data_IF_350823441047
#
_entry.id   IF_350823441047
#
_cell.length_a   1.000
_cell.length_b   1.000
_cell.length_c   1.000
_cell.angle_alpha   90.00
_cell.angle_beta   90.00
_cell.angle_gamma   90.00
#
_symmetry.space_group_name_H-M   'P 1'
#
loop_
_entity.id
_entity.type
_entity.pdbx_description
1 polymer ?
#
# COMPACT_ATOMS: atom_id res chain seq x y z
N UNK A 1 -32.51 -25.03 13.19
CA UNK A 1 -30.97 -25.04 13.70
C UNK A 1 -30.28 -23.80 13.06
N UNK A 2 -30.94 -22.49 13.52
CA UNK A 2 -30.40 -21.28 12.83
C UNK A 2 -28.22 -21.31 13.02
N UNK A 3 -27.80 -21.26 12.39
CA UNK A 3 -26.36 -21.12 12.15
C UNK A 3 -26.46 -19.30 12.46
N UNK A 4 -25.82 -19.47 13.58
CA UNK A 4 -25.57 -17.59 14.07
C UNK A 4 -24.66 -17.27 13.33
N UNK A 5 -24.97 -16.09 12.66
CA UNK A 5 -24.31 -15.65 11.35
C UNK A 5 -22.94 -15.08 12.49
N UNK A 6 -21.94 -15.69 12.80
CA UNK A 6 -20.60 -15.34 13.35
C UNK A 6 -20.96 -13.85 12.30
N UNK A 7 -20.24 -12.86 13.26
CA UNK A 7 -19.51 -11.71 12.34
C UNK A 7 -18.30 -11.94 12.21
N UNK A 8 -17.58 -12.62 10.89
CA UNK A 8 -16.32 -13.33 10.75
C UNK A 8 -15.16 -12.35 10.86
N UNK A 9 -15.53 -10.88 11.18
CA UNK A 9 -14.83 -9.56 11.55
C UNK A 9 -14.25 -9.92 13.05
N UNK A 10 -14.88 -10.78 13.90
CA UNK A 10 -14.64 -10.51 15.23
C UNK A 10 -13.94 -12.06 15.50
N UNK A 11 -14.01 -12.69 14.75
CA UNK A 11 -13.10 -14.84 14.95
C UNK A 11 -11.54 -14.49 15.26
N UNK A 12 -11.21 -15.23 16.43
CA UNK A 12 -10.21 -15.42 17.08
C UNK A 12 -8.84 -15.09 15.84
N UNK A 13 -9.00 -15.76 15.01
CA UNK A 13 -7.87 -15.56 13.68
C UNK A 13 -7.77 -14.20 13.42
N UNK A 14 -9.18 -13.60 13.35
CA UNK A 14 -9.29 -12.20 12.62
C UNK A 14 -8.66 -11.53 13.81
N UNK A 15 -8.99 -11.35 14.88
CA UNK A 15 -8.50 -10.83 16.08
C UNK A 15 -6.93 -10.24 15.78
N UNK A 16 -6.01 -12.00 16.31
CA UNK A 16 -4.81 -12.30 15.83
C UNK A 16 -4.48 -11.52 14.84
N UNK A 17 -5.19 -11.71 13.70
CA UNK A 17 -4.48 -11.08 12.19
C UNK A 17 -4.08 -9.39 12.39
N UNK A 18 -5.32 -9.14 13.31
CA UNK A 18 -5.18 -7.50 13.09
C UNK A 18 -4.05 -7.27 14.27
N UNK A 19 -3.59 -7.97 15.52
CA UNK A 19 -2.73 -7.99 16.19
C UNK A 19 -1.44 -8.09 15.31
N UNK A 20 -1.04 -9.17 14.47
CA UNK A 20 0.17 -8.97 13.84
C UNK A 20 -0.04 -8.22 12.97
N UNK A 21 -0.95 -7.51 12.41
CA UNK A 21 -0.90 -6.17 11.51
C UNK A 21 -0.54 -4.57 11.98
N UNK A 22 -1.06 -4.63 13.18
CA UNK A 22 -0.71 -3.74 14.00
C UNK A 22 0.83 -3.78 14.67
N UNK A 23 1.31 -4.54 15.04
CA UNK A 23 3.22 -4.82 15.37
C UNK A 23 3.74 -4.66 14.25
N UNK A 24 3.09 -4.29 13.01
CA UNK A 24 3.98 -4.14 11.84
C UNK A 24 3.79 -2.40 11.32
N UNK A 25 2.68 -1.77 12.31
CA UNK A 25 1.99 -0.57 12.17
C UNK A 25 1.29 -0.43 10.65
N UNK A 26 0.74 -1.47 10.86
CA UNK A 26 -0.29 -1.92 9.61
C UNK A 26 -1.53 -1.65 9.94
N UNK A 27 -2.58 -0.41 9.86
CA UNK A 27 -3.84 -0.59 10.92
C UNK A 27 -4.89 0.20 9.80
N UNK A 28 -6.23 -0.55 9.81
CA UNK A 28 -7.19 -0.13 9.14
C UNK A 28 -7.78 1.43 9.28
N UNK A 29 -7.73 2.06 8.24
CA UNK A 29 -7.67 3.62 8.26
C UNK A 29 -9.03 3.33 8.35
N UNK A 30 -9.85 4.72 9.28
CA UNK A 30 -11.56 4.49 9.70
C UNK A 30 -11.56 5.57 8.20
N UNK A 31 -10.85 6.35 7.82
CA UNK A 31 -11.82 7.38 6.70
C UNK A 31 -11.55 6.73 5.23
N UNK A 32 -11.09 5.27 5.29
CA UNK A 32 -10.74 4.94 4.06
C UNK A 32 -11.90 3.99 4.11
N UNK A 33 -13.05 3.35 4.87
CA UNK A 33 -13.94 2.65 4.67
C UNK A 33 -13.25 1.35 5.32
N UNK A 34 -12.20 1.75 6.52
CA UNK A 34 -11.70 0.68 7.21
C UNK A 34 -10.96 -0.39 6.18
N UNK A 35 -10.20 0.77 5.20
CA UNK A 35 -9.44 -0.25 4.06
C UNK A 35 -7.71 0.36 4.70
N UNK A 36 -7.00 -0.72 3.94
CA UNK A 36 -5.57 -0.24 3.71
C UNK A 36 -5.20 0.59 2.87
N UNK A 37 -4.09 1.45 3.21
CA UNK A 37 -3.74 2.53 2.31
C UNK A 37 -1.98 1.81 1.74
N UNK A 38 -1.64 2.76 0.38
CA UNK A 38 -0.42 2.07 -0.40
C UNK A 38 0.86 1.45 0.41
N UNK A 39 0.90 2.61 1.90
CA UNK A 39 2.27 2.58 2.84
C UNK A 39 1.77 1.34 3.62
N UNK A 40 0.74 0.47 3.74
CA UNK A 40 0.33 -0.81 4.79
C UNK A 40 0.68 -1.62 3.23
N UNK A 41 0.10 -1.92 2.04
CA UNK A 41 0.47 -2.55 1.38
C UNK A 41 1.80 -3.26 1.03
N UNK A 42 2.56 -1.71 0.90
CA UNK A 42 3.94 -2.21 0.46
C UNK A 42 4.92 -2.80 1.96
N UNK A 43 4.01 -2.56 3.16
CA UNK A 43 4.69 -2.78 4.13
C UNK A 43 4.30 -4.49 4.18
N UNK A 44 3.28 -4.65 3.73
CA UNK A 44 3.20 -6.46 4.11
C UNK A 44 3.58 -6.90 3.08
N UNK A 45 3.79 -6.61 1.72
CA UNK A 45 4.99 -7.16 1.02
C UNK A 45 6.28 -7.51 0.96
N UNK A 46 7.03 -7.46 2.35
CA UNK A 46 8.31 -7.59 2.63
C UNK A 46 8.18 -8.83 3.05
N UNK A 47 9.06 -9.38 2.75
CA UNK A 47 8.99 -10.86 2.87
C UNK A 47 9.01 -11.23 4.35
N UNK A 48 9.65 -11.12 4.89
CA UNK A 48 9.68 -10.95 6.70
C UNK A 48 7.98 -10.63 7.07
N UNK A 49 7.05 -9.79 6.42
CA UNK A 49 6.13 -9.27 6.96
C UNK A 49 5.11 -10.67 6.09
N UNK A 50 5.27 -10.93 4.78
CA UNK A 50 4.62 -11.90 4.44
C UNK A 50 4.74 -13.62 5.32
N UNK A 51 5.80 -13.98 5.94
CA UNK A 51 5.95 -15.27 6.58
C UNK A 51 4.95 -14.69 7.74
N UNK A 52 5.46 -13.62 8.71
CA UNK A 52 4.50 -13.17 9.87
C UNK A 52 2.86 -13.09 9.73
N UNK A 53 2.69 -12.70 8.71
CA UNK A 53 1.11 -12.93 8.61
C UNK A 53 0.65 -14.69 7.80
N UNK A 54 1.26 -15.62 7.39
CA UNK A 54 1.15 -16.56 7.10
C UNK A 54 1.30 -17.24 8.27
N UNK A 55 2.06 -17.38 9.29
CA UNK A 55 2.21 -18.10 10.32
C UNK A 55 1.41 -17.54 11.84
N UNK A 56 0.43 -16.31 11.33
CA UNK A 56 -0.16 -16.14 12.30
C UNK A 56 -1.44 -17.19 12.12
N UNK A 57 -1.97 -17.87 10.83
CA UNK A 57 -2.83 -18.77 10.99
C UNK A 57 -2.61 -20.15 11.49
N UNK A 58 -1.39 -20.39 11.50
CA UNK A 58 -0.52 -21.46 12.27
C UNK A 58 -0.84 -21.70 13.48
N UNK A 59 -0.26 -20.59 14.06
CA UNK A 59 -0.23 -20.35 15.45
C UNK A 59 -1.43 -20.07 16.37
N UNK A 60 -2.53 -19.66 15.85
CA UNK A 60 -3.77 -19.37 15.87
C UNK A 60 -4.65 -20.54 16.17
N UNK A 61 -4.03 -21.55 14.78
CA UNK A 61 -5.28 -23.14 14.51
C UNK A 61 -4.51 -23.97 15.73
N UNK A 62 -3.19 -23.67 15.90
CA UNK A 62 -2.56 -24.89 16.79
C UNK A 62 -2.67 -24.79 18.11
N UNK A 63 -2.98 -23.74 18.71
CA UNK A 63 -3.79 -22.76 19.78
C UNK A 63 -5.30 -23.37 19.97
N UNK A 64 -6.01 -23.19 19.34
CA UNK A 64 -7.39 -23.24 19.27
C UNK A 64 -8.06 -24.53 18.59
N UNK A 65 -7.42 -25.21 17.59
CA UNK A 65 -7.86 -26.36 16.67
C UNK A 65 -7.07 -27.26 15.72
N UNK A 66 -6.03 -27.90 16.70
CA UNK A 66 -4.73 -28.56 16.15
C UNK A 66 -5.31 -29.64 15.45
N UNK A 67 -6.60 -30.28 15.47
CA UNK A 67 -7.14 -31.21 14.23
C UNK A 67 -7.12 -30.44 13.08
N UNK A 68 -7.55 -28.90 12.52
CA UNK A 68 -6.80 -28.57 11.24
C UNK A 68 -5.59 -28.21 10.93
N UNK A 69 -4.60 -28.50 11.74
CA UNK A 69 -3.36 -28.02 11.60
C UNK A 69 -3.03 -27.69 10.63
N UNK A 70 -3.40 -29.29 9.49
CA UNK A 70 -2.68 -29.84 8.57
C UNK A 70 -3.31 -29.04 7.12
N UNK A 71 -4.70 -28.46 7.39
CA UNK A 71 -5.31 -27.80 6.92
C UNK A 71 -4.48 -26.34 6.68
N UNK A 72 -4.52 -25.95 8.05
CA UNK A 72 -4.00 -24.18 7.77
C UNK A 72 -2.69 -24.46 7.38
N UNK A 73 -1.92 -25.47 7.73
CA UNK A 73 -0.46 -25.29 6.22
C UNK A 73 -0.51 -25.30 5.10
N UNK A 74 -1.33 -25.76 4.15
CA UNK A 74 -2.17 -25.90 3.48
C UNK A 74 -2.13 -24.14 2.95
N UNK A 75 -3.66 -23.93 3.53
CA UNK A 75 -3.53 -22.54 3.59
C UNK A 75 -2.54 -21.64 3.65
N UNK A 76 -1.73 -21.63 4.62
CA UNK A 76 -0.38 -20.59 4.81
C UNK A 76 0.56 -20.56 3.84
N UNK A 77 0.85 -21.79 3.04
CA UNK A 77 1.89 -22.24 1.75
C UNK A 77 1.24 -21.27 0.97
N UNK A 78 -0.14 -21.58 0.19
CA UNK A 78 -0.91 -20.74 -0.59
C UNK A 78 -0.57 -19.33 -0.66
N UNK A 79 -1.37 -18.54 0.85
CA UNK A 79 -1.22 -17.86 0.85
C UNK A 79 0.12 -16.86 0.88
N UNK A 80 1.59 -17.63 1.40
CA UNK A 80 2.84 -17.00 1.42
C UNK A 80 2.61 -16.79 -0.36
N UNK A 81 2.66 -18.45 -1.12
CA UNK A 81 3.17 -17.66 -2.13
C UNK A 81 2.36 -17.04 -3.49
N UNK A 82 1.27 -16.74 -3.31
CA UNK A 82 0.34 -15.89 -3.94
C UNK A 82 0.94 -14.37 -3.01
N UNK A 83 1.07 -14.11 -1.99
CA UNK A 83 1.85 -12.78 -1.62
C UNK A 83 3.37 -12.73 -2.16
N UNK A 84 3.79 -13.80 -2.39
CA UNK A 84 5.50 -12.94 -3.04
C UNK A 84 5.20 -13.07 -4.56
N UNK A 85 4.45 -13.33 -5.11
CA UNK A 85 3.77 -13.43 -6.71
C UNK A 85 3.84 -12.22 -6.65
N UNK A 86 2.56 -11.47 -5.60
CA UNK A 86 2.38 -10.08 -6.00
C UNK A 86 2.81 -9.28 -5.67
N UNK A 87 4.29 -9.65 -4.55
CA UNK A 87 5.13 -8.46 -3.99
C UNK A 87 6.20 -8.39 -5.04
N UNK A 88 6.45 -9.33 -6.10
CA UNK A 88 7.61 -9.51 -6.93
C UNK A 88 6.94 -8.54 -7.95
N UNK A 89 5.80 -8.36 -8.48
CA UNK A 89 4.91 -7.28 -9.24
C UNK A 89 5.25 -6.02 -8.64
N UNK A 90 4.41 -5.57 -7.29
CA UNK A 90 4.20 -4.53 -6.79
C UNK A 90 5.39 -4.00 -6.46
N UNK A 91 6.87 -4.57 -6.06
CA UNK A 91 7.76 -3.43 -5.81
C UNK A 91 8.49 -2.80 -7.13
N UNK A 92 8.22 -2.82 -8.43
CA UNK A 92 8.49 -2.73 -9.21
C UNK A 92 7.36 -1.96 -10.58
N UNK A 93 6.23 -1.90 -10.24
CA UNK A 93 5.15 -0.99 -10.56
C UNK A 93 4.79 0.08 -9.60
N UNK A 94 4.91 -0.37 -8.36
CA UNK A 94 5.01 0.87 -7.82
C UNK A 94 5.79 1.89 -7.67
N UNK A 95 7.14 1.40 -7.93
CA UNK A 95 8.69 2.43 -8.24
C UNK A 95 8.17 3.52 -8.68
N UNK A 96 8.53 4.68 -8.40
CA UNK A 96 9.13 6.07 -9.09
C UNK A 96 10.06 6.08 -9.92
N UNK A 97 10.90 4.66 -10.15
CA UNK A 97 11.70 4.91 -11.01
C UNK A 97 11.71 5.17 -11.94
N UNK A 98 12.71 5.10 -13.28
CA UNK A 98 12.39 4.73 -14.89
C UNK A 98 13.30 3.12 -15.00
N UNK A 99 11.74 2.81 -15.68
CA UNK A 99 12.02 1.06 -16.22
C UNK A 99 12.23 1.10 -17.46
N UNK A 100 13.21 0.55 -17.79
CA UNK A 100 13.48 0.06 -19.49
C UNK A 100 13.02 -1.38 -19.90
N UNK A 101 13.23 -1.50 -20.80
CA UNK A 101 11.95 -2.79 -21.46
C UNK A 101 12.49 -4.10 -20.83
N UNK A 102 13.40 -4.29 -20.63
CA UNK A 102 13.84 -5.39 -20.04
C UNK A 102 12.97 -5.70 -18.81
N UNK A 103 12.76 -4.96 -17.59
CA UNK A 103 12.62 -4.46 -16.18
C UNK A 103 11.02 -5.03 -16.65
N UNK A 104 10.38 -3.88 -17.69
CA UNK A 104 8.82 -4.44 -17.95
C UNK A 104 8.40 -5.85 -18.77
N UNK A 105 9.65 -6.34 -19.47
CA UNK A 105 9.07 -7.82 -19.87
C UNK A 105 9.41 -8.78 -18.87
N UNK A 106 10.22 -8.48 -17.73
CA UNK A 106 10.16 -9.34 -16.20
C UNK A 106 8.99 -9.10 -15.32
N UNK A 107 8.23 -7.79 -15.51
CA UNK A 107 6.74 -7.68 -14.63
C UNK A 107 6.43 -8.46 -15.80
N UNK A 108 5.90 -7.94 -16.99
CA UNK A 108 5.02 -9.07 -17.48
C UNK A 108 4.73 -10.20 -17.06
N UNK A 109 6.32 -11.22 -17.44
CA UNK A 109 5.75 -12.44 -16.71
C UNK A 109 5.54 -12.64 -15.75
N UNK A 110 6.20 -11.63 -14.54
CA UNK A 110 5.79 -12.03 -13.34
C UNK A 110 4.13 -12.00 -12.52
N UNK A 111 3.48 -11.03 -13.47
CA UNK A 111 1.98 -10.22 -13.79
C UNK A 111 1.67 -11.37 -14.38
N UNK A 112 1.77 -12.30 -15.31
CA UNK A 112 1.60 -14.10 -15.83
C UNK A 112 1.59 -14.69 -15.17
N UNK A 113 2.58 -14.82 -14.50
CA UNK A 113 2.94 -15.81 -13.01
C UNK A 113 1.73 -16.01 -12.40
N UNK A 114 1.47 -14.81 -11.21
CA UNK A 114 0.60 -14.26 -10.27
C UNK A 114 -0.83 -14.14 -10.70
N UNK A 115 -1.05 -13.95 -11.92
CA UNK A 115 -2.28 -14.30 -12.20
C UNK A 115 -2.93 -15.81 -12.65
N UNK A 116 -2.03 -16.17 -13.24
CA UNK A 116 -1.77 -17.65 -13.28
C UNK A 116 -1.94 -18.22 -12.67
N UNK A 117 -1.43 -17.91 -11.06
CA UNK A 117 -1.40 -18.87 -9.88
C UNK A 117 -2.93 -18.17 -9.10
N UNK A 118 -3.51 -17.34 -9.06
CA UNK A 118 -4.72 -16.62 -8.48
C UNK A 118 -5.63 -17.87 -9.21
N UNK A 119 -5.63 -17.73 -10.53
CA UNK A 119 -7.19 -18.58 -11.37
C UNK A 119 -7.03 -19.35 -11.30
N UNK A 120 -5.37 -20.64 -10.59
CA UNK A 120 -5.61 -21.73 -10.18
C UNK A 120 -5.73 -22.63 -9.08
N UNK A 121 -5.27 -21.54 -8.03
CA UNK A 121 -5.68 -21.62 -6.82
C UNK A 121 -6.93 -21.30 -6.29
N UNK A 122 -7.21 -20.41 -6.63
CA UNK A 122 -8.61 -19.63 -6.16
C UNK A 122 -9.55 -19.70 -7.50
N UNK A 123 -10.24 -20.84 -8.15
CA UNK A 123 -10.53 -20.56 -9.17
C UNK A 123 -12.38 -20.15 -9.24
N UNK A 124 -12.83 -19.87 -7.86
CA UNK A 124 -14.21 -19.28 -7.89
C UNK A 124 -13.96 -17.33 -7.63
N UNK A 125 -12.54 -17.30 -7.37
CA UNK A 125 -12.63 -15.70 -7.37
C UNK A 125 -12.90 -14.91 -8.83
N UNK A 126 -13.05 -13.73 -8.28
CA UNK A 126 -13.70 -12.77 -9.62
C UNK A 126 -12.42 -12.19 -9.72
N UNK A 127 -12.07 -11.81 -11.02
CA UNK A 127 -10.66 -10.55 -11.08
C UNK A 127 -11.78 -9.61 -10.94
N UNK A 128 -11.05 -8.85 -10.24
CA UNK A 128 -11.22 -7.16 -10.13
C UNK A 128 -10.67 -6.37 -10.83
N UNK A 129 -11.37 -5.16 -11.61
CA UNK A 129 -11.46 -4.45 -11.99
C UNK A 129 -9.45 -3.89 -12.12
N UNK A 130 -8.86 -4.03 -10.92
CA UNK A 130 -7.28 -3.69 -10.37
C UNK A 130 -6.60 -4.86 -10.86
N UNK A 131 -6.87 -6.18 -10.71
CA UNK A 131 -6.11 -6.62 -11.02
C UNK A 131 -6.11 -7.13 -12.67
N UNK A 132 -7.30 -7.22 -13.33
CA UNK A 132 -7.67 -6.94 -14.94
C UNK A 132 -6.69 -5.30 -15.59
N UNK A 133 -6.77 -4.50 -14.55
CA UNK A 133 -5.64 -3.20 -14.91
C UNK A 133 -4.10 -3.37 -14.72
N UNK A 134 -3.61 -4.51 -13.74
CA UNK A 134 -2.62 -4.77 -13.31
C UNK A 134 -1.93 -6.12 -14.74
N UNK A 135 -2.91 -6.76 -15.43
CA UNK A 135 -3.26 -7.67 -16.30
C UNK A 135 -2.76 -7.25 -17.75
N UNK A 136 -3.40 -6.61 -17.95
CA UNK A 136 -3.69 -6.09 -19.47
C UNK A 136 -3.49 -4.85 -19.64
N UNK A 137 -3.30 -3.68 -18.82
CA UNK A 137 -2.88 -2.20 -19.07
C UNK A 137 -1.71 -1.82 -18.54
N UNK A 138 -1.02 -2.25 -17.28
CA UNK A 138 -0.06 -1.70 -16.62
C UNK A 138 1.11 -1.98 -17.25
N UNK A 139 1.61 -3.10 -17.74
CA UNK A 139 3.12 -2.72 -18.93
C UNK A 139 2.76 -2.42 -20.32
N UNK A 140 1.72 -2.30 -20.74
CA UNK A 140 1.50 -1.43 -21.63
C UNK A 140 1.68 -0.17 -21.59
N UNK A 141 1.33 0.74 -20.58
CA UNK A 141 1.43 2.02 -19.98
C UNK A 141 2.86 2.50 -19.49
N UNK A 142 3.65 1.50 -18.83
CA UNK A 142 4.50 1.56 -18.74
C UNK A 142 5.65 1.55 -19.85
N UNK A 143 5.54 0.64 -20.72
CA UNK A 143 6.45 1.10 -21.97
C UNK A 143 6.46 2.38 -22.65
N UNK A 144 4.66 2.86 -22.80
CA UNK A 144 4.88 4.17 -23.45
C UNK A 144 5.63 5.33 -22.28
N UNK A 145 5.69 5.51 -21.06
CA UNK A 145 6.03 6.43 -20.28
C UNK A 145 7.43 6.04 -20.02
N UNK A 146 8.10 4.58 -19.55
CA UNK A 146 9.05 4.16 -18.65
C UNK A 146 8.86 4.73 -17.79
N UNK A 147 8.41 4.87 -17.05
CA UNK A 147 8.37 5.49 -14.89
C UNK A 147 7.41 4.73 -14.89
N UNK A 148 7.61 3.77 -13.75
CA UNK A 148 6.60 3.08 -12.42
C UNK A 148 5.85 4.01 -12.06
N UNK A 149 4.67 3.54 -11.76
CA UNK A 149 3.32 3.69 -10.97
C UNK A 149 3.42 4.84 -10.40
N UNK A 150 4.22 4.99 -9.05
CA UNK A 150 4.73 5.45 -8.33
C UNK A 150 5.05 6.77 -8.24
N UNK A 151 5.26 7.06 -9.72
CA UNK A 151 5.65 8.41 -10.43
C UNK A 151 4.27 8.91 -10.50
N UNK A 152 3.62 8.41 -10.75
CA UNK A 152 2.15 9.02 -11.15
C UNK A 152 1.18 9.23 -10.02
N UNK A 153 1.26 8.70 -8.74
CA UNK A 153 0.83 8.24 -7.18
C UNK A 153 0.20 9.70 -6.64
N UNK A 154 -0.47 10.03 -5.71
CA UNK A 154 -1.06 10.82 -5.22
C UNK A 154 -0.52 11.09 -3.70
N UNK A 155 1.38 10.33 -3.85
CA UNK A 155 2.16 10.67 -2.59
C UNK A 155 2.40 12.52 -3.02
N UNK A 156 2.59 13.04 -4.00
CA UNK A 156 2.82 14.50 -4.06
C UNK A 156 1.93 15.20 -3.59
N UNK A 157 0.26 14.84 -4.17
CA UNK A 157 -0.41 15.50 -3.58
C UNK A 157 -0.95 15.35 -2.13
N UNK A 158 -0.43 14.10 -1.40
CA UNK A 158 -0.98 13.88 -0.34
C UNK A 158 0.13 15.08 0.52
N UNK A 159 1.64 15.27 0.65
CA UNK A 159 2.80 16.15 0.77
C UNK A 159 2.16 17.22 0.49
N UNK A 160 1.67 18.27 -0.31
CA UNK A 160 1.35 19.27 -0.27
C UNK A 160 -0.03 19.49 0.84
N UNK A 161 -0.98 18.57 0.99
CA UNK A 161 -1.76 18.53 1.77
C UNK A 161 -1.20 18.75 3.56
N UNK A 162 -0.31 17.73 3.75
CA UNK A 162 0.61 17.86 5.22
C UNK A 162 1.68 19.17 4.92
N UNK A 163 1.80 20.00 4.55
CA UNK A 163 2.57 21.03 4.27
C UNK A 163 1.61 22.20 4.61
N UNK A 164 0.29 22.20 3.46
CA UNK A 164 -0.72 23.18 3.92
C UNK A 164 -1.36 23.05 5.45
N UNK A 165 -1.59 22.08 5.94
CA UNK A 165 -1.70 21.64 7.60
C UNK A 165 -1.00 22.38 8.75
N UNK A 166 0.44 22.32 7.97
CA UNK A 166 1.45 22.89 8.93
C UNK A 166 1.53 24.44 8.48
N UNK A 167 1.40 24.96 7.49
CA UNK A 167 1.00 25.97 7.58
C UNK A 167 -0.25 26.75 8.26
N UNK A 168 -1.44 26.08 7.73
CA UNK A 168 -2.05 26.43 8.58
C UNK A 168 -2.50 26.77 9.57
N UNK A 169 -1.69 25.87 10.74
CA UNK A 169 -1.08 25.71 12.30
C UNK A 169 0.17 27.02 12.35
N UNK A 170 0.75 27.41 11.48
CA UNK A 170 2.08 28.61 11.53
C UNK A 170 1.37 29.57 11.73
N UNK A 171 -0.06 29.88 10.62
CA UNK A 171 -0.63 31.12 10.72
C UNK A 171 -2.14 31.49 11.01
N UNK A 172 -1.74 30.32 12.11
CA UNK A 172 -3.51 30.76 12.93
C UNK A 172 -3.62 31.68 13.83
N UNK A 173 -2.73 32.49 14.58
CA UNK A 173 -2.89 33.83 14.61
C UNK A 173 -3.15 34.78 13.64
N UNK A 174 -3.47 34.56 12.61
CA UNK A 174 -3.71 35.62 11.31
C UNK A 174 -5.50 34.79 11.58
N UNK A 175 -6.10 36.04 12.22
CA UNK A 175 -7.74 35.97 12.11
C UNK A 175 -8.36 36.34 10.58
N UNK A 176 -8.10 36.83 10.21
CA UNK A 176 -8.88 36.80 8.59
C UNK A 176 -8.69 35.84 7.78
N UNK A 177 -9.47 34.88 7.52
CA UNK A 177 -9.30 33.78 7.11
C UNK A 177 -8.73 33.78 5.33
N UNK A 178 -9.31 34.96 4.69
CA UNK A 178 -8.79 35.20 3.17
C UNK A 178 -7.42 35.61 3.32
N UNK A 179 -6.64 36.19 4.35
CA UNK A 179 -5.38 37.03 4.65
C UNK A 179 -4.67 35.54 4.67
N UNK A 180 -5.44 34.57 5.66
CA UNK A 180 -3.90 33.49 6.01
C UNK A 180 -4.43 32.56 5.22
N UNK A 181 -5.31 32.42 4.12
CA UNK A 181 -5.13 31.39 3.25
C UNK A 181 -3.94 32.12 1.88
N UNK A 182 -4.04 33.10 1.36
CA UNK A 182 -3.20 34.13 0.96
C UNK A 182 -1.77 33.49 1.31
N UNK A 183 -1.33 33.64 2.68
CA UNK A 183 -0.38 33.69 3.31
C UNK A 183 0.35 32.49 3.28
N UNK A 184 -0.46 31.36 2.98
CA UNK A 184 -0.18 29.98 3.10
C UNK A 184 0.16 29.63 1.53
N UNK A 185 -1.01 30.14 0.70
CA UNK A 185 -0.26 30.06 -0.65
C UNK A 185 0.89 30.53 -1.28
N UNK A 186 0.91 31.79 -0.92
CA UNK A 186 2.71 32.69 -1.15
C UNK A 186 3.75 31.97 -0.89
N UNK A 187 3.50 31.66 0.52
CA UNK A 187 4.81 30.81 1.42
C UNK A 187 5.40 29.62 0.64
N UNK A 188 3.81 28.64 -0.11
CA UNK A 188 4.27 27.23 -0.75
C UNK A 188 4.15 27.91 -2.33
N UNK A 189 3.80 28.76 -2.75
CA UNK A 189 4.63 29.43 -3.82
C UNK A 189 5.88 29.24 -4.05
N UNK A 190 6.54 30.06 -3.04
CA UNK A 190 7.86 30.12 -2.78
C UNK A 190 8.54 29.03 -2.88
N UNK A 191 8.45 27.93 -2.09
CA UNK A 191 8.97 26.83 -1.90
C UNK A 191 8.72 26.08 -3.03
N UNK A 192 7.50 26.15 -3.94
CA UNK A 192 7.79 25.14 -4.97
C UNK A 192 8.43 25.36 -6.16
N UNK A 193 8.53 27.16 -6.36
CA UNK A 193 8.68 27.41 -7.53
C UNK A 193 10.16 27.05 -7.97
N UNK A 194 10.10 27.06 -9.18
CA UNK A 194 11.23 26.71 -9.97
C UNK A 194 12.27 27.27 -10.23
N UNK A 195 12.19 28.49 -10.24
CA UNK A 195 13.06 29.88 -10.24
C UNK A 195 13.43 29.96 -9.05
N UNK A 196 12.66 30.02 -7.90
CA UNK A 196 13.22 30.14 -6.66
C UNK A 196 14.10 28.94 -6.13
N UNK A 197 13.94 27.83 -6.64
CA UNK A 197 14.69 26.87 -6.01
C UNK A 197 15.98 26.51 -6.01
N UNK A 198 16.55 26.55 -4.80
CA UNK A 198 18.04 26.82 -4.77
C UNK A 198 18.69 28.42 -4.96
N UNK A 199 17.60 29.19 -4.71
CA UNK A 199 18.28 30.64 -4.32
C UNK A 199 17.98 30.97 -3.28
N UNK A 200 16.97 30.49 -2.30
CA UNK A 200 16.51 30.31 -0.67
C UNK A 200 18.44 30.30 -0.09
N UNK A 201 18.55 31.02 0.90
CA UNK A 201 19.79 31.10 1.37
C UNK A 201 19.25 29.80 2.69
N UNK A 202 20.44 29.01 2.51
CA UNK A 202 20.46 27.49 3.94
C UNK A 202 20.59 28.20 4.90
N UNK A 203 19.20 28.40 5.61
CA UNK A 203 19.27 28.58 7.27
C UNK A 203 20.67 27.67 7.92
N UNK A 204 21.36 28.60 8.37
CA UNK A 204 22.36 27.51 9.43
C UNK A 204 21.29 27.26 10.17
N UNK A 205 21.42 25.40 10.59
CA UNK A 205 21.03 25.47 11.59
C UNK A 205 21.56 25.69 12.75
N UNK A 206 21.52 26.94 13.74
CA UNK A 206 22.67 26.90 14.80
C UNK A 206 22.25 25.54 15.99
N UNK A 207 23.39 24.98 15.85
CA UNK A 207 24.14 23.88 16.78
C UNK A 207 23.94 24.39 18.05
#
# INVERSE_FOLDING_TARGET
MELAAYEKANGPLSVHLDEVLKKMNVERQAYHGKSFIGNHVHTCCKEDNIIKLCSAVLTKTEELCPSLLSQAREISVKFEQVFKLFAACHFVYDSADYLNDGKIDKLEEDITNFLQFLREKFPDMTITPKLHMLEEHVCSFLRQWHMGLGFYGEQGIEGIHSEFNTQSQHFDHVKKKDTRLRQILVNHHIATSPELAGKLPNLKKEI
#
